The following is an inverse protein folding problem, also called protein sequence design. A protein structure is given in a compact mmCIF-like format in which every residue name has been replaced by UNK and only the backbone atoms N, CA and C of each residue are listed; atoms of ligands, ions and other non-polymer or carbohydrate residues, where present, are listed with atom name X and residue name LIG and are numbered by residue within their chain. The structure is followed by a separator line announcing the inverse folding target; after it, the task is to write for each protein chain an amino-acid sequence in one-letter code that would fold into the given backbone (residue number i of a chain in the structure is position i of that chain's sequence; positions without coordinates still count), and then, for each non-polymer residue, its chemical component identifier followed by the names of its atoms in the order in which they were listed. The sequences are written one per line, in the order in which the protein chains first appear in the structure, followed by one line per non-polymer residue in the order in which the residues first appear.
data_IF_848158657064
#
_entry.id   IF_848158657064
#
_cell.length_a   1.000
_cell.length_b   1.000
_cell.length_c   1.000
_cell.angle_alpha   90.00
_cell.angle_beta   90.00
_cell.angle_gamma   90.00
#
_symmetry.space_group_name_H-M   'P 1'
#
loop_
_entity.id
_entity.type
_entity.pdbx_description
1 polymer ?
#
# COMPACT_ATOMS: atom_id res chain seq x y z
N UNK A 1 1.35 41.48 9.90
CA UNK A 1 0.96 40.22 9.04
C UNK A 1 1.81 40.27 8.40
N UNK A 2 2.77 39.34 8.63
CA UNK A 2 3.63 39.17 7.88
C UNK A 2 3.53 37.74 7.40
N UNK A 3 4.06 38.07 5.86
CA UNK A 3 3.59 37.00 4.76
C UNK A 3 5.10 36.72 4.87
N UNK A 4 5.38 35.40 4.82
CA UNK A 4 6.17 34.62 4.72
C UNK A 4 6.38 34.22 3.41
N UNK A 5 7.40 35.13 2.66
CA UNK A 5 7.66 34.75 1.30
C UNK A 5 9.08 33.62 1.30
N UNK A 6 8.60 32.28 0.64
CA UNK A 6 9.15 31.07 0.53
C UNK A 6 10.05 31.51 -0.76
N UNK A 7 11.03 31.94 -0.74
CA UNK A 7 11.53 32.32 -1.70
C UNK A 7 11.91 30.63 -3.01
N UNK A 8 11.41 30.63 -4.56
CA UNK A 8 11.27 29.27 -4.87
C UNK A 8 12.60 28.65 -4.82
N UNK A 9 12.46 27.58 -4.32
CA UNK A 9 12.87 26.20 -5.00
C UNK A 9 11.62 25.30 -5.50
N UNK A 10 12.25 24.99 -6.50
CA UNK A 10 11.57 24.05 -7.47
C UNK A 10 12.25 22.68 -7.07
N UNK A 11 11.42 21.99 -6.14
CA UNK A 11 11.73 20.50 -5.69
C UNK A 11 12.26 19.64 -6.98
N UNK A 12 13.25 19.52 -7.39
CA UNK A 12 13.46 18.46 -8.02
C UNK A 12 13.22 17.03 -6.96
N UNK A 13 12.18 16.30 -7.72
CA UNK A 13 11.93 15.28 -7.47
C UNK A 13 13.42 13.79 -6.72
N UNK A 14 13.34 14.03 -5.89
CA UNK A 14 14.29 12.93 -5.64
C UNK A 14 13.66 11.58 -5.96
N UNK A 15 14.39 10.88 -6.58
CA UNK A 15 13.08 9.62 -6.61
C UNK A 15 13.12 8.16 -5.78
N UNK A 16 12.22 7.76 -5.07
CA UNK A 16 11.85 7.43 -4.26
C UNK A 16 12.63 6.08 -4.19
N UNK A 17 14.03 6.27 -3.75
CA UNK A 17 14.89 5.24 -3.85
C UNK A 17 14.34 3.93 -2.56
N UNK A 18 13.74 3.18 -3.09
CA UNK A 18 13.55 1.85 -2.02
C UNK A 18 14.78 0.40 -2.58
N UNK A 19 15.83 1.07 -1.39
CA UNK A 19 16.60 0.09 -0.92
C UNK A 19 16.20 -1.37 -0.93
N UNK A 20 16.46 -1.93 -1.77
CA UNK A 20 16.44 -3.65 -2.23
C UNK A 20 17.40 -4.62 -1.35
N UNK A 21 17.01 -5.07 -0.22
CA UNK A 21 17.40 -5.98 0.06
C UNK A 21 17.02 -7.44 -0.16
N UNK A 22 17.37 -8.27 -1.09
CA UNK A 22 16.94 -9.48 -1.17
C UNK A 22 17.15 -10.32 -0.04
N UNK A 23 15.92 -10.68 0.19
CA UNK A 23 16.23 -12.31 1.53
C UNK A 23 16.67 -13.24 0.62
N UNK A 24 17.83 -12.98 0.67
CA UNK A 24 18.57 -14.81 0.03
C UNK A 24 17.40 -15.86 1.15
N UNK A 25 17.16 -16.69 0.45
CA UNK A 25 15.98 -17.95 0.56
C UNK A 25 17.45 -18.90 0.35
N UNK A 26 17.81 -19.35 2.10
CA UNK A 26 18.55 -20.33 1.79
C UNK A 26 17.97 -21.60 1.94
N UNK A 27 18.55 -22.55 0.74
CA UNK A 27 18.26 -23.58 0.76
C UNK A 27 19.27 -24.29 0.07
N UNK A 28 19.79 -25.26 1.29
CA UNK A 28 21.42 -26.15 0.46
C UNK A 28 20.49 -27.03 -0.33
N UNK A 29 21.35 -27.55 -1.16
CA UNK A 29 20.90 -29.31 -2.36
C UNK A 29 22.15 -30.42 -1.37
N UNK A 30 21.34 -31.41 -0.49
CA UNK A 30 21.80 -32.18 -0.54
C UNK A 30 22.63 -33.29 -1.94
N UNK A 31 23.73 -33.18 -2.16
CA UNK A 31 24.14 -33.68 -3.81
C UNK A 31 23.59 -35.48 -3.41
N UNK A 32 23.15 -36.49 -3.42
CA UNK A 32 22.96 -37.39 -4.08
C UNK A 32 23.25 -38.10 -5.06
N UNK A 33 23.93 -38.65 -5.52
CA UNK A 33 24.05 -38.94 -7.06
C UNK A 33 24.00 -40.51 -7.27
N UNK A 34 23.06 -40.20 -7.95
CA UNK A 34 22.97 -41.98 -8.75
C UNK A 34 22.41 -41.72 -10.21
N UNK A 35 23.56 -42.18 -11.11
CA UNK A 35 23.31 -42.78 -12.26
C UNK A 35 21.92 -43.52 -13.11
N UNK A 36 21.45 -42.62 -13.58
CA UNK A 36 20.97 -43.57 -15.30
C UNK A 36 19.91 -42.86 -15.81
N UNK A 37 20.35 -42.38 -17.05
CA UNK A 37 19.56 -41.26 -17.79
C UNK A 37 18.19 -41.29 -18.43
N UNK A 38 17.79 -40.54 -18.17
CA UNK A 38 16.44 -39.52 -19.12
C UNK A 38 16.51 -38.52 -19.51
N UNK A 39 16.80 -38.42 -20.61
CA UNK A 39 16.99 -37.12 -21.41
C UNK A 39 15.40 -36.35 -20.62
N UNK A 40 15.83 -35.26 -20.53
CA UNK A 40 14.45 -33.99 -19.79
C UNK A 40 14.70 -32.85 -20.05
N UNK A 41 13.90 -32.32 -20.92
CA UNK A 41 14.01 -30.81 -21.87
C UNK A 41 14.07 -29.84 -20.52
N UNK A 42 15.26 -29.37 -20.56
CA UNK A 42 16.00 -27.93 -19.88
C UNK A 42 14.74 -26.73 -20.60
N UNK A 43 13.35 -27.11 -19.61
CA UNK A 43 12.98 -26.01 -19.76
C UNK A 43 13.61 -24.53 -19.27
N UNK A 44 14.39 -24.18 -20.23
CA UNK A 44 14.39 -22.77 -20.00
C UNK A 44 13.73 -21.86 -18.67
N UNK A 45 13.92 -21.72 -17.36
CA UNK A 45 13.49 -20.85 -16.82
C UNK A 45 14.08 -19.74 -16.72
N UNK A 46 12.91 -19.02 -17.74
CA UNK A 46 13.16 -17.31 -18.22
C UNK A 46 12.99 -16.60 -16.53
N UNK A 47 14.14 -15.92 -16.42
CA UNK A 47 14.27 -15.38 -15.14
C UNK A 47 13.36 -14.78 -14.67
N UNK A 48 12.27 -14.83 -14.23
CA UNK A 48 11.13 -13.98 -13.52
C UNK A 48 11.92 -12.92 -12.55
N UNK A 49 12.04 -12.41 -12.92
CA UNK A 49 12.47 -10.44 -12.63
C UNK A 49 11.48 -10.65 -11.86
N UNK A 50 11.94 -9.96 -10.26
CA UNK A 50 10.89 -9.58 -9.58
C UNK A 50 9.91 -8.75 -9.84
N UNK A 51 9.57 -8.19 -11.22
CA UNK A 51 8.95 -6.98 -11.36
C UNK A 51 7.64 -6.60 -10.06
N UNK A 52 8.02 -5.51 -9.94
CA UNK A 52 7.62 -4.70 -8.75
C UNK A 52 5.99 -4.49 -9.23
N UNK A 53 5.05 -4.95 -7.94
CA UNK A 53 3.55 -5.24 -8.25
C UNK A 53 3.10 -4.56 -6.75
N UNK A 54 2.36 -3.73 -7.26
CA UNK A 54 1.15 -2.76 -5.85
C UNK A 54 -0.30 -2.65 -6.13
N UNK A 55 -0.32 -3.36 -5.38
CA UNK A 55 -2.12 -3.78 -4.46
C UNK A 55 -2.39 -2.08 -3.98
N UNK A 56 -3.35 -1.63 -4.71
CA UNK A 56 -4.00 -0.48 -3.85
C UNK A 56 -5.52 -0.77 -3.63
N UNK A 57 -5.73 -0.85 -1.73
CA UNK A 57 -7.20 -1.09 -1.58
C UNK A 57 -7.26 0.50 -1.14
N UNK A 58 -8.31 0.29 -2.09
CA UNK A 58 -9.54 1.55 -2.28
C UNK A 58 -8.93 2.23 -3.61
N UNK A 59 -8.92 2.40 -4.71
CA UNK A 59 -8.65 3.08 -6.01
C UNK A 59 -9.33 4.29 -5.76
N UNK A 60 -9.07 5.32 -4.62
CA UNK A 60 -9.72 6.57 -5.14
C UNK A 60 -8.96 7.94 -5.79
N UNK A 61 -8.82 8.84 -5.58
CA UNK A 61 -8.63 9.82 -6.45
C UNK A 61 -6.90 9.76 -6.53
N UNK A 62 -6.15 10.16 -5.24
CA UNK A 62 -5.16 9.76 -4.86
C UNK A 62 -4.38 8.27 -5.54
N UNK A 63 -4.99 6.70 -5.61
CA UNK A 63 -4.36 5.62 -5.86
C UNK A 63 -4.93 5.99 -7.55
N UNK A 64 -5.78 6.13 -8.52
CA UNK A 64 -5.71 6.61 -9.20
C UNK A 64 -4.32 6.88 -10.03
N UNK A 65 -4.08 8.17 -9.63
CA UNK A 65 -2.75 9.18 -9.84
C UNK A 65 -1.37 8.08 -9.63
N UNK A 66 -1.57 7.52 -8.47
CA UNK A 66 -0.17 6.92 -7.93
C UNK A 66 -0.43 5.69 -8.78
N UNK A 67 -1.66 4.71 -9.58
CA UNK A 67 -1.82 4.17 -10.26
C UNK A 67 -0.88 3.93 -11.15
N UNK A 68 -1.34 5.11 -12.18
CA UNK A 68 -1.08 5.62 -13.56
C UNK A 68 0.77 5.76 -13.42
N UNK A 69 1.22 6.25 -12.60
CA UNK A 69 2.63 7.24 -12.02
C UNK A 69 3.50 5.55 -12.20
N UNK A 70 3.20 4.86 -11.59
CA UNK A 70 3.75 3.85 -11.48
C UNK A 70 3.23 2.29 -12.89
N UNK A 71 2.61 2.46 -13.51
CA UNK A 71 2.37 1.81 -14.73
C UNK A 71 3.34 2.25 -15.99
N UNK A 72 3.60 3.44 -15.48
CA UNK A 72 4.69 4.09 -15.94
C UNK A 72 5.99 4.10 -16.20
N UNK A 73 6.13 3.66 -15.07
CA UNK A 73 7.28 3.14 -14.66
C UNK A 73 7.47 1.48 -14.76
N UNK A 74 6.73 0.80 -15.34
CA UNK A 74 6.37 -0.54 -15.46
C UNK A 74 5.91 -1.63 -14.07
N UNK A 75 5.98 -0.92 -13.39
CA UNK A 75 5.10 -1.76 -12.39
C UNK A 75 3.49 -2.28 -12.85
N UNK A 76 3.20 -3.65 -11.93
CA UNK A 76 2.19 -4.60 -12.23
C UNK A 76 1.27 -3.58 -10.65
N UNK A 77 0.10 -3.05 -11.53
CA UNK A 77 -0.80 -2.39 -10.33
C UNK A 77 -2.18 -2.58 -10.65
N UNK A 78 -2.66 -3.15 -9.05
CA UNK A 78 -4.20 -3.35 -9.45
C UNK A 78 -4.61 -2.71 -7.87
N UNK A 79 -5.59 -2.56 -8.20
CA UNK A 79 -6.30 -1.78 -6.82
C UNK A 79 -7.76 -2.21 -6.67
N UNK A 80 -8.60 -1.75 -5.73
CA UNK A 80 -10.25 -2.18 -5.06
C UNK A 80 -10.82 -0.73 -5.29
N UNK A 81 -12.27 -1.45 -5.29
CA UNK A 81 -13.23 0.18 -5.57
C UNK A 81 -14.38 -1.20 -5.00
N UNK A 82 -15.76 0.13 -4.47
CA UNK A 82 -16.97 -0.48 -3.92
C UNK A 82 -18.21 -0.14 -5.30
N UNK A 83 -17.81 0.34 -6.02
CA UNK A 83 -18.96 0.01 -7.24
C UNK A 83 -18.57 0.16 -8.26
N UNK A 84 -19.59 -0.90 -9.33
CA UNK A 84 -19.45 -1.35 -10.63
C UNK A 84 -19.21 -0.85 -11.37
N UNK A 85 -20.19 0.99 -11.47
CA UNK A 85 -19.63 2.28 -12.25
C UNK A 85 -18.17 2.33 -12.34
N UNK A 86 -17.59 2.61 -11.03
CA UNK A 86 -16.33 3.63 -10.81
C UNK A 86 -15.26 2.04 -11.44
N UNK A 87 -15.75 0.71 -11.21
CA UNK A 87 -14.63 -0.43 -11.62
C UNK A 87 -14.08 -0.03 -13.29
N UNK A 88 -16.03 -0.03 -14.02
CA UNK A 88 -15.81 0.04 -15.46
C UNK A 88 -15.13 1.33 -16.08
N UNK A 89 -15.15 2.35 -15.20
CA UNK A 89 -14.55 3.74 -15.88
C UNK A 89 -13.31 3.51 -15.77
N UNK A 90 -12.76 3.00 -15.02
CA UNK A 90 -11.06 2.67 -14.36
C UNK A 90 -10.85 1.06 -15.25
N UNK A 91 -11.49 0.65 -15.77
CA UNK A 91 -11.00 -0.11 -16.20
C UNK A 91 -11.08 -0.23 -17.90
N UNK A 92 -11.35 0.84 -18.59
CA UNK A 92 -11.75 1.68 -19.64
C UNK A 92 -10.78 2.49 -19.71
N UNK A 93 -9.82 3.05 -18.80
CA UNK A 93 -8.72 3.80 -18.87
C UNK A 93 -7.43 2.58 -18.06
N UNK A 94 -7.66 0.81 -18.76
CA UNK A 94 -6.99 0.36 -18.81
C UNK A 94 -5.82 0.01 -17.60
N UNK A 95 -7.12 -0.04 -16.14
CA UNK A 95 -6.28 0.01 -14.71
C UNK A 95 -7.00 -1.63 -14.54
N UNK A 96 -6.56 -2.39 -14.01
CA UNK A 96 -7.10 -3.41 -13.54
C UNK A 96 -7.42 -3.25 -11.78
N UNK A 97 -8.93 -3.41 -12.06
CA UNK A 97 -9.64 -2.98 -10.61
C UNK A 97 -10.62 -4.16 -10.65
N UNK A 98 -10.66 -4.24 -9.19
CA UNK A 98 -11.75 -5.40 -8.35
C UNK A 98 -12.63 -4.62 -7.63
N UNK A 99 -14.12 -4.97 -8.01
CA UNK A 99 -14.96 -4.86 -6.93
C UNK A 99 -14.56 -5.63 -5.52
N UNK A 100 -14.73 -4.50 -4.57
CA UNK A 100 -14.11 -5.21 -3.21
C UNK A 100 -14.99 -4.23 -2.29
N UNK A 101 -15.42 -5.04 -1.12
CA UNK A 101 -16.18 -4.90 -0.12
C UNK A 101 -14.79 -5.06 1.28
N UNK A 102 -14.46 -3.79 2.06
CA UNK A 102 -13.73 -4.00 2.82
C UNK A 102 -14.45 -4.94 4.66
N UNK A 103 -14.68 -4.36 4.50
CA UNK A 103 -16.43 -5.04 5.81
C UNK A 103 -16.41 -6.22 5.40
N UNK A 104 -16.35 -7.21 4.10
CA UNK A 104 -16.39 -8.75 3.73
C UNK A 104 -15.57 -8.82 2.90
N UNK A 105 -14.14 -8.86 3.52
CA UNK A 105 -13.37 -9.37 2.34
C UNK A 105 -13.26 -10.75 1.88
N UNK A 106 -13.82 -10.33 0.08
CA UNK A 106 -13.80 -12.01 0.14
C UNK A 106 -12.18 -12.65 -0.22
N UNK A 107 -12.26 -13.92 -0.05
CA UNK A 107 -10.83 -14.59 -0.45
C UNK A 107 -9.94 -14.76 -1.57
N UNK A 108 -10.84 -14.69 -2.81
CA UNK A 108 -10.46 -14.59 -3.85
C UNK A 108 -9.52 -12.97 -4.29
N UNK A 109 -9.57 -12.06 -3.26
CA UNK A 109 -9.32 -10.57 -3.15
C UNK A 109 -7.80 -10.92 -2.49
N UNK A 110 -7.74 -11.69 -1.57
CA UNK A 110 -6.97 -11.97 -0.30
C UNK A 110 -5.84 -12.60 -1.38
N UNK A 111 -6.18 -13.97 -1.25
CA UNK A 111 -5.16 -14.24 -2.51
C UNK A 111 -4.57 -13.70 -3.72
N UNK A 112 -4.95 -12.75 -4.37
CA UNK A 112 -4.43 -12.19 -5.61
C UNK A 112 -3.89 -11.22 -4.55
N UNK A 113 -3.70 -11.09 -3.25
CA UNK A 113 -2.92 -9.69 -2.58
C UNK A 113 -1.38 -10.60 -2.33
N UNK A 114 -1.93 -11.77 -2.07
CA UNK A 114 -0.14 -12.56 -1.86
C UNK A 114 0.51 -12.67 -3.09
N UNK A 115 0.28 -12.30 -4.35
CA UNK A 115 0.94 -12.26 -5.34
C UNK A 115 2.00 -10.67 -5.41
N UNK A 116 1.25 -9.67 -4.44
CA UNK A 116 2.02 -8.50 -4.84
C UNK A 116 3.12 -8.25 -3.83
N UNK A 117 3.84 -7.62 -4.28
CA UNK A 117 5.26 -6.91 -3.26
C UNK A 117 4.91 -5.91 -2.24
N UNK A 118 4.17 -4.22 -2.87
CA UNK A 118 3.66 -3.68 -2.16
C UNK A 118 2.30 -3.11 -2.17
N UNK A 119 1.65 -3.17 -0.87
CA UNK A 119 0.42 -2.65 -0.36
C UNK A 119 0.42 -0.71 -0.28
N UNK A 120 -0.88 -0.46 -0.89
CA UNK A 120 -1.10 1.09 -0.69
C UNK A 120 -2.57 0.57 -0.16
N UNK A 121 -2.87 1.17 1.05
CA UNK A 121 -4.37 1.52 1.63
C UNK A 121 -4.36 2.82 1.84
N UNK A 122 -5.71 3.08 0.75
CA UNK A 122 -6.41 4.48 0.60
C UNK A 122 -7.57 4.14 1.39
N UNK A 123 -7.99 3.26 2.07
CA UNK A 123 -9.69 2.97 2.13
C UNK A 123 -9.50 3.54 3.34
N UNK A 124 -10.60 4.79 3.79
CA UNK A 124 -10.82 5.44 5.10
C UNK A 124 -11.38 4.81 5.86
N UNK A 125 -11.16 4.89 7.49
CA UNK A 125 -12.14 4.24 8.43
C UNK A 125 -13.78 4.74 8.39
N UNK A 126 -14.74 3.76 8.94
CA UNK A 126 -15.82 4.56 8.94
C UNK A 126 -16.51 4.75 10.39
N UNK A 127 -17.37 5.29 10.29
CA UNK A 127 -17.76 5.80 11.91
C UNK A 127 -18.72 4.57 12.51
N UNK A 128 -18.18 4.53 13.74
CA UNK A 128 -18.84 2.99 14.86
C UNK A 128 -18.35 1.92 14.32
N UNK A 129 -17.21 1.80 13.21
CA UNK A 129 -16.81 0.25 12.57
C UNK A 129 -15.03 0.78 12.85
N UNK A 130 -14.69 1.68 12.27
CA UNK A 130 -12.89 1.83 12.17
C UNK A 130 -12.29 1.91 11.71
N UNK A 131 -11.44 1.45 11.09
CA UNK A 131 -10.83 1.29 9.98
C UNK A 131 -11.42 -0.47 9.19
N UNK A 132 -12.34 -0.65 7.98
CA UNK A 132 -12.27 -1.68 7.82
C UNK A 132 -11.78 -3.01 7.68
N UNK A 133 -10.80 -3.05 7.15
CA UNK A 133 -10.02 -3.97 7.00
C UNK A 133 -9.03 -4.38 8.23
N UNK A 134 -8.80 -3.50 8.63
CA UNK A 134 -7.78 -4.47 10.16
C UNK A 134 -9.01 -4.72 11.31
N UNK A 135 -10.30 -4.55 10.96
CA UNK A 135 -11.37 -5.67 11.58
C UNK A 135 -11.09 -7.45 11.56
N UNK A 136 -9.84 -7.54 10.20
CA UNK A 136 -9.86 -8.50 9.82
C UNK A 136 -8.82 -8.65 9.98
N UNK A 137 -8.33 -8.41 11.00
CA UNK A 137 -6.67 -8.46 11.13
C UNK A 137 -5.70 -9.66 11.15
N UNK A 138 -6.32 -11.33 11.73
CA UNK A 138 -5.59 -12.31 11.54
C UNK A 138 -5.73 -12.80 10.28
N UNK A 139 -6.78 -12.52 8.80
CA UNK A 139 -6.67 -12.66 7.81
C UNK A 139 -5.78 -11.83 7.38
N UNK A 140 -5.58 -10.47 7.50
CA UNK A 140 -4.80 -9.67 6.83
C UNK A 140 -3.27 -10.29 7.26
N UNK A 141 -2.71 -10.67 8.58
CA UNK A 141 -1.84 -11.46 9.14
C UNK A 141 -1.25 -12.84 8.68
N UNK A 142 -2.44 -13.51 8.20
CA UNK A 142 -2.12 -14.52 7.40
C UNK A 142 -1.66 -14.58 5.85
N UNK A 143 -2.41 -13.36 4.74
CA UNK A 143 -2.40 -13.27 4.12
C UNK A 143 -1.10 -12.62 3.60
N UNK A 144 -0.52 -11.53 4.25
CA UNK A 144 0.37 -10.66 4.30
C UNK A 144 2.24 -12.26 4.95
N UNK A 145 1.90 -13.05 5.48
CA UNK A 145 2.78 -13.91 5.93
C UNK A 145 3.27 -14.52 5.20
N UNK A 146 1.83 -15.59 4.19
CA UNK A 146 2.16 -16.39 3.59
C UNK A 146 2.52 -15.53 1.97
N UNK A 147 2.38 -14.10 2.04
CA UNK A 147 2.78 -13.66 0.65
C UNK A 147 3.98 -13.12 0.40
N UNK A 148 4.51 -11.85 -0.78
CA UNK A 148 5.04 -11.11 -1.44
C UNK A 148 5.51 -10.17 -0.55
N UNK A 149 4.42 -9.86 0.06
CA UNK A 149 4.33 -8.07 0.78
C UNK A 149 5.96 -7.76 1.45
N UNK A 150 6.43 -6.84 0.73
CA UNK A 150 8.11 -6.33 1.50
C UNK A 150 7.30 -5.24 1.98
N UNK A 151 6.20 -3.95 1.32
CA UNK A 151 6.02 -2.99 1.94
C UNK A 151 4.88 -2.45 2.06
N UNK A 152 4.55 -1.69 2.89
CA UNK A 152 2.87 -1.12 3.07
C UNK A 152 3.06 0.48 3.07
N UNK A 153 1.58 1.03 2.83
CA UNK A 153 1.71 2.40 3.04
C UNK A 153 0.54 2.84 3.44
N UNK A 154 -0.03 3.39 4.36
CA UNK A 154 -1.39 3.89 4.94
C UNK A 154 -1.62 5.27 4.75
N UNK A 155 -2.37 5.82 3.82
CA UNK A 155 -2.70 7.19 3.54
C UNK A 155 -3.59 7.79 4.53
N UNK A 156 -3.20 8.48 5.62
CA UNK A 156 -3.69 9.57 6.54
C UNK A 156 -4.03 10.67 6.00
N UNK A 157 -4.57 11.46 7.27
CA UNK A 157 -5.00 12.73 6.70
C UNK A 157 -4.47 14.12 7.89
N UNK A 158 -4.29 14.91 7.23
CA UNK A 158 -3.57 15.93 8.85
C UNK A 158 -4.59 16.39 9.26
N UNK A 159 -5.53 15.92 9.21
CA UNK A 159 -6.85 16.07 10.37
C UNK A 159 -6.72 15.78 12.07
N UNK A 160 -5.87 14.62 11.55
CA UNK A 160 -4.82 13.91 12.65
C UNK A 160 -4.36 14.56 13.61
N UNK A 161 -4.03 15.82 13.17
CA UNK A 161 -2.82 16.73 13.84
C UNK A 161 -3.90 17.68 15.10
N UNK A 162 -4.98 17.78 14.14
CA UNK A 162 -6.32 18.88 14.93
C UNK A 162 -5.69 20.28 14.76
N UNK A 163 -6.59 21.26 14.93
CA UNK A 163 -5.87 22.95 15.53
C UNK A 163 -5.09 23.00 15.87
N UNK A 164 -4.06 23.74 15.15
CA UNK A 164 -2.17 23.61 15.46
C UNK A 164 -1.99 25.00 15.81
N UNK A 165 -3.30 25.75 15.05
CA UNK A 165 -3.08 27.40 15.76
C UNK A 165 -2.70 28.56 14.98
N UNK A 166 -2.57 27.76 13.77
CA UNK A 166 -1.54 28.51 12.71
C UNK A 166 0.22 28.07 12.54
N UNK A 167 0.31 27.08 13.31
CA UNK A 167 1.83 26.51 13.42
C UNK A 167 1.84 25.83 12.20
N UNK A 168 3.67 25.90 11.95
CA UNK A 168 3.53 25.28 10.99
C UNK A 168 4.13 23.47 11.44
N UNK A 169 3.28 22.83 10.94
CA UNK A 169 3.50 21.24 10.98
C UNK A 169 4.03 20.38 10.29
N UNK A 170 4.72 19.45 10.76
CA UNK A 170 5.45 18.41 10.27
C UNK A 170 4.93 16.67 10.84
N UNK A 171 5.55 15.95 10.32
CA UNK A 171 5.43 14.48 10.09
C UNK A 171 5.37 14.30 12.35
N UNK A 172 6.45 15.13 13.01
CA UNK A 172 7.15 14.94 14.21
C UNK A 172 6.03 15.92 15.44
N UNK A 173 5.23 16.24 14.44
CA UNK A 173 4.34 17.14 15.30
C UNK A 173 3.30 16.09 16.41
N UNK A 174 3.12 16.25 17.26
CA UNK A 174 1.80 15.37 18.12
C UNK A 174 0.71 15.52 17.42
N UNK A 175 0.03 14.13 17.24
CA UNK A 175 -1.21 14.02 16.88
C UNK A 175 -2.04 14.41 17.97
N UNK A 176 -2.91 15.23 17.66
CA UNK A 176 -3.74 15.92 18.79
C UNK A 176 -5.57 15.86 18.07
N UNK A 177 -6.00 14.82 17.32
CA UNK A 177 -7.50 14.77 16.58
C UNK A 177 -8.27 15.14 17.45
N UNK A 178 -9.37 16.28 17.09
CA UNK A 178 -10.35 17.01 18.04
C UNK A 178 -11.79 16.41 17.24
N UNK A 179 -12.01 15.69 16.51
CA UNK A 179 -13.30 15.02 16.11
C UNK A 179 -13.00 13.61 16.11
N UNK A 180 -14.33 12.74 16.08
CA UNK A 180 -14.37 11.35 15.88
C UNK A 180 -13.63 10.94 15.14
N UNK A 181 -13.63 11.18 13.75
CA UNK A 181 -13.01 10.99 12.36
C UNK A 181 -11.59 10.54 12.67
N UNK A 182 -11.34 11.77 12.88
CA UNK A 182 -9.50 12.12 13.11
C UNK A 182 -9.11 10.96 14.11
N UNK A 183 -9.47 10.94 15.14
CA UNK A 183 -9.19 9.87 16.33
C UNK A 183 -8.99 8.70 15.73
N UNK A 184 -10.43 8.22 14.96
CA UNK A 184 -10.64 6.68 14.41
C UNK A 184 -9.51 6.55 13.45
N UNK A 185 -8.90 8.24 12.71
CA UNK A 185 -7.93 8.16 11.51
C UNK A 185 -6.94 7.75 12.23
N UNK A 186 -6.20 7.97 13.39
CA UNK A 186 -5.29 7.77 14.14
C UNK A 186 -4.85 6.20 14.42
N UNK A 187 -5.97 5.45 15.23
CA UNK A 187 -6.09 4.24 15.52
C UNK A 187 -5.91 3.68 14.50
N UNK A 188 -6.70 3.93 13.17
CA UNK A 188 -6.10 2.95 12.15
C UNK A 188 -4.38 3.59 11.48
N UNK A 189 -4.13 4.37 11.27
CA UNK A 189 -1.98 4.51 11.50
C UNK A 189 -1.71 3.45 12.21
N UNK A 190 -1.95 3.78 13.42
CA UNK A 190 -1.43 2.94 14.59
C UNK A 190 -1.47 0.73 14.39
N UNK A 191 -2.59 0.61 13.99
CA UNK A 191 -3.24 -0.78 13.72
C UNK A 191 -2.96 -1.50 12.52
N UNK A 192 -2.28 -0.25 11.37
CA UNK A 192 -1.30 -0.70 9.79
C UNK A 192 -0.02 -0.52 10.37
N UNK A 193 0.51 0.33 10.97
CA UNK A 193 2.14 0.26 11.45
C UNK A 193 2.13 -1.62 12.77
N UNK A 194 1.55 -1.59 13.26
CA UNK A 194 1.37 -2.67 14.03
C UNK A 194 1.39 -4.17 13.53
N UNK A 195 0.17 -3.98 12.77
CA UNK A 195 0.44 -5.15 11.70
C UNK A 195 1.33 -5.54 11.23
N UNK A 196 1.98 -4.41 10.23
CA UNK A 196 3.11 -4.69 9.80
C UNK A 196 4.13 -4.89 10.04
N UNK A 197 4.58 -4.32 11.52
CA UNK A 197 5.44 -4.25 12.21
C UNK A 197 5.58 -6.41 12.93
N UNK A 198 4.59 -6.35 13.07
CA UNK A 198 4.55 -7.91 13.58
C UNK A 198 4.36 -9.23 12.59
N UNK A 199 4.63 -8.92 11.04
CA UNK A 199 4.92 -9.85 10.36
C UNK A 199 5.97 -9.02 9.21
N UNK A 200 7.03 -8.32 10.19
CA UNK A 200 7.97 -7.82 9.89
C UNK A 200 8.32 -7.30 8.16
N UNK A 201 7.12 -6.70 7.92
CA UNK A 201 7.33 -5.68 6.81
C UNK A 201 7.27 -4.11 6.91
N UNK A 202 8.00 -3.63 6.03
CA UNK A 202 8.43 -1.55 6.67
C UNK A 202 6.91 -1.30 6.01
N UNK A 203 6.74 -0.29 7.00
CA UNK A 203 5.20 0.50 6.93
C UNK A 203 5.64 1.90 6.84
N UNK A 204 4.85 2.82 6.37
CA UNK A 204 5.10 3.97 6.37
C UNK A 204 3.50 4.98 6.61
N UNK A 205 3.36 5.89 6.91
CA UNK A 205 2.12 6.87 7.13
C UNK A 205 2.30 8.34 6.55
N UNK A 206 1.32 8.25 5.22
CA UNK A 206 1.39 9.75 4.44
C UNK A 206 0.04 10.53 5.12
N UNK A 207 0.33 11.52 5.98
CA UNK A 207 -0.66 12.09 6.30
C UNK A 207 -0.80 13.34 5.38
N UNK A 208 -1.66 13.36 4.18
CA UNK A 208 -2.31 14.10 3.34
C UNK A 208 -2.95 15.30 3.38
N UNK A 209 -2.75 16.74 3.05
CA UNK A 209 -3.48 17.79 3.24
C UNK A 209 -4.77 17.51 2.57
N UNK A 210 -5.82 18.46 3.07
CA UNK A 210 -6.76 18.41 2.48
C UNK A 210 -6.80 19.73 0.60
N UNK A 211 -6.69 18.89 -0.12
CA UNK A 211 -7.08 19.74 -1.49
C UNK A 211 -7.79 21.29 -1.10
N UNK A 212 -7.07 22.30 -1.03
CA UNK A 212 -7.81 23.40 -1.19
C UNK A 212 -8.85 23.35 -2.17
N UNK A 213 -10.25 23.25 -2.18
CA UNK A 213 -11.01 23.70 -3.06
C UNK A 213 -11.27 24.89 -3.17
N UNK A 214 -10.54 25.78 -4.00
CA UNK A 214 -10.46 26.78 -4.63
C UNK A 214 -12.17 27.22 -5.46
#
# INVERSE_FOLDING_TARGET
MEICQLSGHFFSGIPLQFNYRLRKSARTPRFLTYANGVSCYQTEKTGQDSQNRMFILGMGFVGQFFAEELRNEGWIVSGTCTSMKKRNELQERGLDVLLFDANQPEMGTMNTLKSYTHLLVSVPPIMGIGDPMLQHGELLRSTMIDGNLQWLCYLSSTSVYGDCGGACVDEDFLASPTNEMAKLRLVAEQGWLNLAHDVGIKAHVFRLGVPLTQ
#
